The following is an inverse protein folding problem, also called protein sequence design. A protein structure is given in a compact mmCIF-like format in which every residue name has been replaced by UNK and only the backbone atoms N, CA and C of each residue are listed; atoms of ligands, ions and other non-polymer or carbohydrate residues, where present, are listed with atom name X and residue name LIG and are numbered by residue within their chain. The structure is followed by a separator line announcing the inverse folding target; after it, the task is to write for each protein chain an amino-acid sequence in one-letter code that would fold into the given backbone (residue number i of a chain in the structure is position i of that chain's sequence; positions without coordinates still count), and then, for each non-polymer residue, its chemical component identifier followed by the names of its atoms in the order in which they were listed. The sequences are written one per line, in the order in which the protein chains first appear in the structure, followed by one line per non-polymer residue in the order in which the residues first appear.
data_IF_782296549638
#
_entry.id   IF_782296549638
#
_cell.length_a   1.000
_cell.length_b   1.000
_cell.length_c   1.000
_cell.angle_alpha   90.00
_cell.angle_beta   90.00
_cell.angle_gamma   90.00
#
_symmetry.space_group_name_H-M   'P 1'
#
loop_
_entity.id
_entity.type
_entity.pdbx_description
1 polymer ?
#
# COMPACT_ATOMS: atom_id res chain seq x y z
N UNK A 1 2.73 13.31 5.58
CA UNK A 1 2.52 14.17 4.84
C UNK A 1 1.94 15.27 4.80
N UNK A 2 0.97 15.47 6.27
CA UNK A 2 0.24 16.90 6.26
C UNK A 2 -1.39 16.62 5.83
N UNK A 3 -1.69 15.41 5.80
CA UNK A 3 -3.23 14.87 4.95
C UNK A 3 -3.87 13.67 5.41
N UNK A 4 -4.35 13.79 5.64
CA UNK A 4 -5.63 12.38 5.63
C UNK A 4 -5.42 11.26 4.49
N UNK A 5 -4.84 10.28 4.76
CA UNK A 5 -4.89 9.40 3.37
C UNK A 5 -6.76 9.29 3.22
N UNK A 6 -7.06 8.80 2.05
CA UNK A 6 -8.42 8.24 0.98
C UNK A 6 -8.41 7.12 1.54
N UNK A 7 -9.35 6.59 2.33
CA UNK A 7 -9.74 5.22 2.44
C UNK A 7 -10.68 4.73 1.19
N UNK A 8 -10.19 3.71 0.45
CA UNK A 8 -10.93 3.53 -1.26
C UNK A 8 -10.67 2.03 -0.98
N UNK A 9 -11.92 1.58 -1.86
CA UNK A 9 -12.08 -0.11 -2.67
C UNK A 9 -12.18 0.05 -4.00
N UNK A 10 -11.08 -1.04 -4.22
CA UNK A 10 -10.68 -1.28 -5.64
C UNK A 10 -11.26 -2.51 -6.34
N UNK A 11 -11.67 -2.69 -7.32
CA UNK A 11 -11.49 -3.66 -7.90
C UNK A 11 -11.02 -5.16 -8.55
N UNK A 12 -9.55 -5.48 -7.64
CA UNK A 12 -8.21 -5.95 -7.71
C UNK A 12 -8.50 -6.94 -6.56
N UNK A 13 -8.11 -8.05 -7.16
CA UNK A 13 -8.40 -9.02 -5.89
C UNK A 13 -6.44 -9.20 -5.08
N UNK A 14 -6.87 -9.19 -3.99
CA UNK A 14 -5.05 -9.13 -3.30
C UNK A 14 -5.29 -10.15 -1.76
N UNK A 15 -4.56 -10.80 -1.96
CA UNK A 15 -4.33 -11.90 -0.65
C UNK A 15 -4.71 -11.39 0.70
N UNK A 16 -4.78 -9.92 0.88
CA UNK A 16 -5.27 -9.08 2.38
C UNK A 16 -7.02 -9.63 2.61
N UNK A 17 -7.50 -10.21 2.22
CA UNK A 17 -9.19 -10.80 2.18
C UNK A 17 -8.84 -12.30 2.67
N UNK A 18 -7.71 -13.35 2.52
CA UNK A 18 -7.38 -14.40 2.76
C UNK A 18 -7.10 -13.85 4.44
N UNK A 19 -5.98 -13.48 4.44
CA UNK A 19 -5.57 -12.83 5.95
C UNK A 19 -6.61 -12.45 6.96
N UNK A 20 -7.21 -11.09 6.32
CA UNK A 20 -8.68 -11.19 7.18
C UNK A 20 -9.25 -12.20 7.48
N UNK A 21 -10.15 -12.84 6.64
CA UNK A 21 -10.79 -13.94 6.63
C UNK A 21 -10.43 -14.82 8.06
N UNK A 22 -8.79 -14.85 8.44
CA UNK A 22 -8.84 -15.54 9.20
C UNK A 22 -8.40 -14.80 10.84
N UNK A 23 -8.23 -13.32 10.74
CA UNK A 23 -8.73 -12.54 11.80
C UNK A 23 -7.29 -11.47 11.80
N UNK A 24 -6.59 -12.07 10.46
CA UNK A 24 -5.15 -10.89 10.56
C UNK A 24 -5.87 -9.57 10.19
N UNK A 25 -5.29 -8.15 10.90
CA UNK A 25 -6.02 -6.82 10.34
C UNK A 25 -4.97 -6.77 9.16
N UNK A 26 -5.45 -6.29 8.36
CA UNK A 26 -4.79 -5.34 6.98
C UNK A 26 -5.03 -4.21 6.48
N UNK A 27 -4.37 -3.76 6.05
CA UNK A 27 -4.39 -2.70 5.03
C UNK A 27 -3.65 -2.65 3.98
N UNK A 28 -3.62 -2.39 2.36
CA UNK A 28 -3.85 -2.32 1.16
C UNK A 28 -2.84 -0.56 1.28
N UNK A 29 -1.86 -0.34 1.05
CA UNK A 29 -0.70 1.15 0.53
C UNK A 29 0.18 0.64 0.10
N UNK A 30 0.71 1.97 -1.42
CA UNK A 30 1.79 1.78 -2.15
C UNK A 30 2.15 3.08 -2.87
N UNK A 31 2.84 2.54 -3.49
CA UNK A 31 3.54 4.09 -4.01
C UNK A 31 2.62 3.83 -5.75
N UNK A 32 2.39 4.91 -6.45
CA UNK A 32 1.91 5.74 -7.56
C UNK A 32 2.79 5.09 -8.58
N UNK A 33 2.11 4.68 -9.80
CA UNK A 33 2.54 3.86 -10.97
C UNK A 33 1.34 3.68 -12.00
N UNK A 34 1.45 2.86 -12.94
CA UNK A 34 0.50 2.44 -13.95
C UNK A 34 1.25 1.33 -14.70
N UNK A 35 0.37 0.57 -15.48
CA UNK A 35 0.36 -0.78 -16.35
C UNK A 35 1.02 -1.89 -15.60
N UNK A 36 0.26 -2.21 -14.71
CA UNK A 36 0.48 -3.90 -13.90
C UNK A 36 0.25 -4.86 -15.00
N UNK A 37 1.26 -5.74 -15.43
CA UNK A 37 0.51 -6.63 -16.01
C UNK A 37 0.53 -6.38 -17.79
N UNK A 38 0.98 -4.94 -17.96
CA UNK A 38 1.05 -4.25 -19.55
C UNK A 38 2.49 -4.07 -20.24
N UNK A 39 2.78 -4.01 -21.44
CA UNK A 39 3.70 -3.87 -21.97
C UNK A 39 5.17 -2.70 -21.54
N UNK A 40 4.07 -1.42 -21.02
CA UNK A 40 5.09 -0.54 -20.30
C UNK A 40 3.95 -0.60 -18.82
N UNK A 41 4.86 -0.98 -18.09
CA UNK A 41 4.85 -0.92 -16.45
C UNK A 41 5.67 -0.25 -16.00
N UNK A 42 5.27 0.49 -14.85
CA UNK A 42 6.21 1.67 -14.36
C UNK A 42 5.90 1.70 -13.05
N UNK A 43 6.15 2.43 -11.94
CA UNK A 43 5.86 3.19 -10.63
C UNK A 43 6.92 4.70 -10.39
N UNK A 44 6.03 5.62 -10.07
CA UNK A 44 6.68 6.90 -9.36
C UNK A 44 8.02 6.71 -8.28
N UNK A 45 9.48 7.47 -8.88
CA UNK A 45 10.50 7.02 -8.20
C UNK A 45 10.16 7.85 -6.96
N UNK A 46 9.78 9.12 -6.97
CA UNK A 46 9.40 10.01 -5.54
C UNK A 46 8.55 9.34 -4.95
N UNK A 47 7.42 8.46 -4.93
CA UNK A 47 6.47 8.01 -4.35
C UNK A 47 7.02 6.53 -4.06
N UNK A 48 7.88 6.02 -4.72
CA UNK A 48 8.77 4.40 -3.98
C UNK A 48 9.20 4.92 -2.62
N UNK A 49 10.11 5.85 -2.57
CA UNK A 49 10.94 6.36 -1.63
C UNK A 49 9.83 6.99 -0.40
N UNK A 50 9.06 8.15 -0.62
CA UNK A 50 7.65 8.45 0.33
C UNK A 50 7.11 6.85 0.97
N UNK A 51 6.90 5.54 0.11
CA UNK A 51 6.28 4.51 0.36
C UNK A 51 7.22 3.52 1.42
N UNK A 52 8.21 3.85 1.30
CA UNK A 52 9.31 3.48 2.34
C UNK A 52 9.58 4.18 3.57
N UNK A 53 9.47 5.07 3.58
CA UNK A 53 9.30 6.25 4.34
C UNK A 53 8.18 5.95 5.86
N UNK A 54 6.92 6.09 4.75
CA UNK A 54 5.74 5.56 5.67
C UNK A 54 5.60 4.22 5.77
N UNK A 55 6.07 3.33 5.71
CA UNK A 55 5.97 1.87 5.99
C UNK A 55 7.52 1.58 7.06
N UNK A 56 7.99 2.50 6.87
CA UNK A 56 8.93 2.26 8.35
C UNK A 56 8.61 2.91 9.61
N UNK A 57 8.07 4.26 9.65
CA UNK A 57 7.02 5.06 10.70
C UNK A 57 6.13 3.83 11.24
N UNK A 58 5.32 2.88 10.29
CA UNK A 58 4.01 2.80 10.74
C UNK A 58 4.22 0.94 11.22
N UNK A 59 5.75 0.57 10.68
CA UNK A 59 6.16 -0.38 11.83
C UNK A 59 7.15 -0.42 13.14
N UNK A 60 7.45 0.68 12.90
CA UNK A 60 8.00 1.31 14.27
C UNK A 60 6.63 1.77 15.43
N UNK A 61 5.69 2.72 14.88
CA UNK A 61 4.34 2.61 15.63
C UNK A 61 3.97 1.31 15.85
N UNK A 62 3.60 0.65 15.19
CA UNK A 62 3.15 -0.67 15.61
C UNK A 62 3.62 -2.12 16.59
N UNK A 63 4.92 -1.65 16.30
CA UNK A 63 5.72 -2.79 17.11
C UNK A 63 6.44 -2.52 18.34
N UNK A 64 5.89 -1.27 18.56
CA UNK A 64 6.47 -0.64 20.36
C UNK A 64 5.35 -0.98 21.57
#
# INVERSE_FOLDING_TARGET
LGREPAIISMGAWMDSALLAAVGIPTVVFGPGGEGAHAVVEWADLDQVELCAAILLEAIEEFCS
#
